data_IF_150769092162
#
_entry.id   IF_150769092162
#
_cell.length_a   1.000
_cell.length_b   1.000
_cell.length_c   1.000
_cell.angle_alpha   90.00
_cell.angle_beta   90.00
_cell.angle_gamma   90.00
#
_symmetry.space_group_name_H-M   'P 1'
#
loop_
_entity.id
_entity.type
_entity.pdbx_description
1 polymer ?
#
# COMPACT_ATOMS: atom_id res chain seq x y z
N UNK A 1 -23.22 -10.32 9.34
CA UNK A 1 -21.73 -10.16 8.83
C UNK A 1 -22.26 -8.86 7.64
N UNK A 2 -21.60 -7.82 7.40
CA UNK A 2 -21.48 -6.58 6.21
C UNK A 2 -20.59 -6.39 5.83
N UNK A 3 -20.45 -6.16 4.46
CA UNK A 3 -19.04 -6.61 4.00
C UNK A 3 -19.36 -4.91 3.41
N UNK A 4 -18.67 -3.80 3.33
CA UNK A 4 -18.61 -2.57 2.42
C UNK A 4 -17.59 -2.22 1.39
N UNK A 5 -17.68 -1.82 0.73
CA UNK A 5 -16.64 -1.48 -0.27
C UNK A 5 -16.50 0.29 -0.67
N UNK A 6 -15.18 0.23 -0.37
CA UNK A 6 -15.03 2.03 -1.46
C UNK A 6 -13.80 1.91 -2.72
N UNK A 7 -14.02 2.85 -3.18
CA UNK A 7 -12.86 2.75 -4.31
C UNK A 7 -12.03 4.36 -4.26
N UNK A 8 -11.01 4.53 -4.33
CA UNK A 8 -10.49 5.93 -5.00
C UNK A 8 -9.36 5.48 -5.67
N UNK A 9 -9.58 6.89 -6.37
CA UNK A 9 -8.08 7.09 -7.38
C UNK A 9 -6.85 8.22 -6.61
N UNK A 10 -5.60 7.50 -7.00
CA UNK A 10 -4.26 7.51 -6.24
C UNK A 10 -3.96 8.26 -7.37
N UNK A 11 -3.34 9.40 -7.93
CA UNK A 11 -2.32 9.41 -9.32
C UNK A 11 -0.65 9.60 -8.66
N UNK A 12 -0.03 8.83 -9.43
CA UNK A 12 1.53 8.43 -8.69
C UNK A 12 2.34 9.00 -9.99
N UNK A 13 3.69 9.57 -10.16
CA UNK A 13 4.35 10.11 -10.96
C UNK A 13 5.36 8.51 -11.18
N UNK A 14 5.04 7.50 -11.09
CA UNK A 14 5.42 6.38 -11.08
C UNK A 14 7.10 6.45 -10.18
N UNK A 15 7.90 4.89 -9.76
CA UNK A 15 8.65 4.40 -9.28
C UNK A 15 8.64 5.14 -7.32
N UNK A 16 6.95 5.24 -7.07
CA UNK A 16 6.60 5.94 -6.12
C UNK A 16 6.18 4.86 -4.88
N UNK A 17 6.40 5.96 -3.31
CA UNK A 17 6.05 4.84 -1.89
C UNK A 17 4.70 5.74 -1.90
N UNK A 18 3.80 5.85 -1.82
CA UNK A 18 2.73 6.84 -0.95
C UNK A 18 2.25 5.89 -0.23
N UNK A 19 1.98 7.13 1.16
CA UNK A 19 1.40 6.46 2.39
C UNK A 19 -0.37 6.72 1.84
N UNK A 20 -0.96 5.60 1.91
CA UNK A 20 -2.50 6.09 1.78
C UNK A 20 -3.39 5.28 3.22
N UNK A 21 -2.49 5.97 4.76
CA UNK A 21 -3.18 5.41 5.41
C UNK A 21 -4.47 6.62 6.27
N UNK A 22 -4.22 7.65 5.73
CA UNK A 22 -5.61 7.97 5.74
C UNK A 22 -6.73 8.31 5.07
N UNK A 23 -6.07 7.83 3.85
CA UNK A 23 -7.14 7.95 2.89
C UNK A 23 -8.28 6.79 2.79
N UNK A 24 -7.34 5.77 3.45
CA UNK A 24 -8.35 4.76 3.73
C UNK A 24 -9.08 4.61 4.96
N UNK A 25 -8.80 5.11 6.28
CA UNK A 25 -9.10 5.32 7.38
C UNK A 25 -10.44 6.31 6.71
N UNK A 26 -10.41 7.16 6.90
CA UNK A 26 -11.50 8.26 5.80
C UNK A 26 -12.49 7.49 5.46
N UNK A 27 -12.48 6.59 4.49
CA UNK A 27 -13.40 5.96 3.58
C UNK A 27 -14.11 4.77 5.00
N UNK A 28 -13.35 4.07 5.74
CA UNK A 28 -13.61 3.68 6.87
C UNK A 28 -15.23 3.95 7.26
N UNK A 29 -14.16 5.20 8.23
CA UNK A 29 -15.21 5.62 9.28
C UNK A 29 -16.47 6.65 8.53
N UNK A 30 -16.66 6.81 7.20
CA UNK A 30 -17.82 7.34 5.88
C UNK A 30 -18.65 6.00 6.54
N UNK A 31 -18.70 5.03 6.86
CA UNK A 31 -19.13 3.85 7.12
C UNK A 31 -19.89 3.45 8.81
N UNK A 32 -19.53 4.49 9.46
CA UNK A 32 -19.42 4.47 10.83
C UNK A 32 -18.97 3.18 11.59
N UNK A 33 -17.97 2.66 10.57
CA UNK A 33 -17.09 1.38 10.82
C UNK A 33 -16.21 1.45 12.03
N UNK A 34 -16.27 1.05 13.33
CA UNK A 34 -15.19 0.97 14.44
C UNK A 34 -14.08 -0.72 14.38
N UNK A 35 -14.97 -0.82 14.40
CA UNK A 35 -14.08 -2.47 14.07
C UNK A 35 -14.47 -3.35 13.72
N UNK A 36 -13.33 -3.68 12.46
CA UNK A 36 -13.41 -4.22 10.99
C UNK A 36 -12.12 -5.16 10.60
N UNK A 37 -11.70 -5.62 10.13
CA UNK A 37 -10.59 -6.63 9.00
C UNK A 37 -10.72 -5.80 8.01
N UNK A 38 -9.70 -4.69 7.37
CA UNK A 38 -9.86 -4.52 6.23
C UNK A 38 -8.63 -4.60 5.27
N UNK A 39 -9.33 -4.84 3.86
CA UNK A 39 -8.31 -5.55 3.01
C UNK A 39 -8.48 -4.11 2.11
N UNK A 40 -7.35 -4.03 1.24
CA UNK A 40 -6.72 -2.76 0.45
C UNK A 40 -6.39 -3.39 -0.64
N UNK A 41 -6.52 -3.61 -1.65
CA UNK A 41 -6.32 -4.04 -3.02
C UNK A 41 -5.72 -3.06 -3.63
N UNK A 42 -4.50 -3.19 -4.59
CA UNK A 42 -4.54 -2.40 -5.87
C UNK A 42 -4.48 -3.61 -7.10
N UNK A 43 -5.37 -3.11 -8.06
CA UNK A 43 -5.49 -4.01 -9.28
C UNK A 43 -4.83 -3.78 -10.24
N UNK A 44 -3.53 -3.18 -9.86
CA UNK A 44 -2.21 -3.19 -11.45
C UNK A 44 -1.44 -4.61 -10.94
N UNK A 45 -1.04 -4.60 -12.02
CA UNK A 45 -0.06 -5.57 -12.13
C UNK A 45 1.59 -4.95 -11.78
N UNK A 46 1.79 -3.77 -11.82
CA UNK A 46 3.09 -2.88 -11.44
C UNK A 46 2.86 -2.06 -10.39
N UNK A 47 1.74 -2.51 -9.51
CA UNK A 47 1.64 -1.91 -8.10
C UNK A 47 1.25 -2.81 -7.08
N UNK A 48 2.17 -2.21 -5.45
CA UNK A 48 1.33 -3.20 -4.48
C UNK A 48 0.75 -2.49 -3.34
N UNK A 49 0.52 -3.25 -2.69
CA UNK A 49 0.08 -2.82 -1.20
C UNK A 49 1.33 -2.93 -0.53
N UNK A 50 1.80 -2.14 0.51
CA UNK A 50 2.57 -2.95 1.51
C UNK A 50 2.40 -2.10 2.63
N UNK A 51 2.27 -2.76 3.94
CA UNK A 51 2.24 -2.70 5.40
C UNK A 51 3.76 -2.30 6.19
N UNK A 52 4.49 -1.46 5.93
CA UNK A 52 5.82 -1.68 6.80
C UNK A 52 6.20 -0.32 7.45
N UNK A 53 7.23 -0.27 7.55
CA UNK A 53 7.59 1.17 8.33
C UNK A 53 8.38 2.13 7.30
N UNK A 54 7.16 3.08 7.40
CA UNK A 54 7.48 4.82 6.92
C UNK A 54 8.58 5.64 7.20
N UNK A 55 9.75 5.10 7.38
CA UNK A 55 10.96 6.38 7.35
C UNK A 55 11.73 6.84 6.33
N UNK A 56 12.20 7.62 5.79
CA UNK A 56 13.22 8.20 4.90
C UNK A 56 13.89 7.20 4.60
N UNK A 57 14.87 6.28 5.82
CA UNK A 57 16.13 5.60 5.47
C UNK A 57 15.31 4.15 5.16
N UNK A 58 14.28 3.46 5.72
CA UNK A 58 13.63 2.60 5.66
C UNK A 58 13.23 2.13 3.94
N UNK A 59 12.50 3.49 3.27
CA UNK A 59 11.85 3.34 2.40
C UNK A 59 13.16 3.51 1.15
N UNK A 60 14.04 4.59 2.06
CA UNK A 60 15.54 4.45 0.83
C UNK A 60 16.29 2.91 0.28
N UNK A 61 16.47 2.25 1.40
CA UNK A 61 16.72 1.14 1.71
C UNK A 61 15.98 0.24 0.95
N UNK A 62 14.75 -0.10 1.13
CA UNK A 62 13.80 -1.22 0.28
C UNK A 62 14.16 -0.23 -1.52
N UNK A 63 14.22 0.34 -1.70
CA UNK A 63 13.88 0.65 -2.96
C UNK A 63 15.50 0.90 -3.70
N UNK A 64 16.43 0.99 -3.21
CA UNK A 64 18.18 0.65 -3.58
C UNK A 64 18.04 -0.93 -3.02
N UNK A 65 17.21 -1.75 -2.08
CA UNK A 65 17.25 -3.06 -2.50
C UNK A 65 16.92 -3.63 -3.84
N UNK A 66 15.70 -3.05 -3.70
CA UNK A 66 15.05 -3.67 -5.08
C UNK A 66 15.67 -3.23 -6.31
N UNK A 67 16.23 -2.32 -6.87
CA UNK A 67 16.60 -2.23 -7.89
C UNK A 67 17.62 -2.43 -8.08
N UNK A 68 18.68 -3.31 -6.97
CA UNK A 68 19.82 -4.40 -7.02
C UNK A 68 19.80 -5.13 -7.49
N UNK A 69 18.78 -6.04 -6.58
CA UNK A 69 18.40 -7.46 -6.56
C UNK A 69 17.05 -8.03 -7.94
N UNK A 70 16.24 -6.61 -8.39
CA UNK A 70 15.62 -6.94 -9.20
C UNK A 70 15.96 -6.49 -10.78
N UNK A 71 16.60 -6.90 -11.88
CA UNK A 71 17.04 -5.70 -12.89
C UNK A 71 16.72 -6.92 -14.32
N UNK A 72 15.89 -7.11 -14.34
CA UNK A 72 15.12 -7.71 -15.29
C UNK A 72 14.49 -6.69 -16.06
N UNK A 73 14.55 -7.19 -17.32
CA UNK A 73 12.92 -6.12 -18.27
C UNK A 73 11.86 -6.15 -17.29
N UNK A 74 11.14 -6.99 -17.10
CA UNK A 74 10.19 -6.95 -16.20
C UNK A 74 10.04 -6.67 -14.99
N UNK A 75 10.75 -5.53 -14.44
CA UNK A 75 10.97 -5.74 -13.22
C UNK A 75 10.14 -5.58 -12.21
N UNK A 76 9.71 -4.20 -12.89
CA UNK A 76 8.16 -3.85 -12.31
C UNK A 76 7.09 -4.75 -11.60
N UNK A 77 6.74 -5.62 -12.31
CA UNK A 77 5.76 -6.94 -12.41
C UNK A 77 6.45 -7.73 -11.47
N UNK A 78 7.85 -8.08 -11.32
CA UNK A 78 8.54 -9.08 -10.33
C UNK A 78 8.20 -8.02 -8.90
N UNK A 79 8.73 -7.29 -8.54
CA UNK A 79 8.28 -6.55 -7.61
C UNK A 79 7.12 -6.15 -7.43
N UNK A 80 6.49 -6.25 -7.89
CA UNK A 80 5.08 -6.76 -7.31
C UNK A 80 4.29 -7.22 -7.03
N UNK A 81 4.44 -8.78 -7.53
CA UNK A 81 4.78 -10.01 -7.09
C UNK A 81 5.41 -9.93 -5.89
N UNK A 82 6.42 -9.81 -5.60
CA UNK A 82 7.16 -10.01 -4.33
C UNK A 82 6.37 -9.65 -3.30
N UNK A 83 5.64 -7.93 -2.84
CA UNK A 83 5.45 -7.56 -2.35
C UNK A 83 3.74 -8.00 -2.34
N UNK A 84 2.91 -8.10 -3.27
CA UNK A 84 2.22 -8.34 -3.13
C UNK A 84 1.08 -7.64 -3.84
N UNK A 85 -0.65 -6.96 -4.15
CA UNK A 85 -1.36 -6.17 -4.14
C UNK A 85 -2.56 -5.94 -3.52
N UNK A 86 -2.53 -6.68 -2.24
CA UNK A 86 -3.60 -6.62 -1.11
C UNK A 86 -2.59 -7.19 0.25
N UNK A 87 -3.53 -6.18 1.24
CA UNK A 87 -2.92 -6.37 2.58
C UNK A 87 -4.07 -6.05 3.40
N UNK A 88 -4.03 -6.98 4.27
CA UNK A 88 -5.56 -7.01 5.47
C UNK A 88 -4.92 -6.22 6.46
N UNK A 89 -5.27 -5.44 6.99
CA UNK A 89 -4.87 -4.98 8.52
C UNK A 89 -6.38 -4.52 9.17
N UNK A 90 -6.29 -5.34 10.46
CA UNK A 90 -7.45 -4.98 11.59
C UNK A 90 -7.48 -3.65 11.64
N UNK A 91 -8.95 -3.17 12.03
CA UNK A 91 -9.62 -1.58 12.77
C UNK A 91 -10.47 -1.82 13.47
N UNK A 92 -9.50 -1.47 14.90
CA UNK A 92 -9.97 -1.66 16.28
C UNK A 92 -10.04 -0.50 16.79
N UNK A 93 -11.37 -0.04 16.74
CA UNK A 93 -12.07 0.96 17.86
C UNK A 93 -11.63 2.67 17.10
N UNK A 94 -11.59 2.49 15.88
CA UNK A 94 -11.29 4.13 15.17
C UNK A 94 -10.36 3.52 15.14
N UNK A 95 -8.99 2.57 14.93
CA UNK A 95 -8.02 3.08 14.55
C UNK A 95 -7.26 1.40 13.95
N UNK A 96 -5.85 1.81 13.25
CA UNK A 96 -5.24 0.62 12.41
C UNK A 96 -4.36 -0.29 13.63
N UNK A 97 -4.46 -1.53 13.84
CA UNK A 97 -3.31 -2.05 14.26
C UNK A 97 -2.03 -2.13 13.74
N UNK A 98 -1.49 -0.97 13.77
CA UNK A 98 0.03 -0.87 13.64
C UNK A 98 1.21 -0.18 14.72
N UNK A 99 2.19 -0.87 14.24
CA UNK A 99 3.75 -0.09 14.83
C UNK A 99 3.58 0.93 14.97
N UNK A 100 4.48 1.79 15.41
CA UNK A 100 4.47 3.51 15.91
C UNK A 100 4.97 3.68 14.34
N UNK A 101 5.63 3.31 13.38
CA UNK A 101 6.11 4.01 11.94
C UNK A 101 5.42 3.04 11.21
N UNK A 102 5.03 1.72 11.48
CA UNK A 102 3.55 1.73 10.53
C UNK A 102 2.49 2.40 9.80
N UNK A 103 2.63 2.05 8.40
CA UNK A 103 1.38 2.93 7.21
C UNK A 103 1.23 1.85 6.63
N UNK A 104 0.08 2.18 5.58
CA UNK A 104 -0.22 1.35 4.48
C UNK A 104 -0.03 2.19 3.11
N UNK A 105 1.13 1.21 2.22
CA UNK A 105 1.85 2.02 1.60
C UNK A 105 1.18 1.52 0.16
N UNK A 106 1.16 2.15 -0.78
CA UNK A 106 0.74 2.09 -2.61
C UNK A 106 2.12 2.21 -2.51
N UNK A 107 2.43 1.17 -3.54
CA UNK A 107 4.10 1.44 -4.22
C UNK A 107 3.48 0.58 -5.37
N UNK A 108 4.25 1.99 -6.16
CA UNK A 108 4.32 1.94 -7.85
C UNK A 108 5.69 1.85 -8.17
N UNK A 109 5.80 0.79 -9.14
CA UNK A 109 7.22 0.23 -10.04
C UNK A 109 6.97 0.95 -11.29
N UNK A 110 5.95 0.86 -11.58
CA UNK A 110 6.19 1.69 -13.08
C UNK A 110 6.95 2.74 -13.00
N UNK A 111 7.52 2.91 -14.28
CA UNK A 111 8.86 3.63 -14.63
C UNK A 111 7.46 5.34 -15.33
N UNK A 112 6.42 4.57 -15.58
CA UNK A 112 5.17 5.94 -16.02
C UNK A 112 4.32 6.67 -15.08
N UNK A 113 4.45 7.84 -15.47
CA UNK A 113 3.12 8.73 -14.52
C UNK A 113 1.74 8.30 -14.90
N UNK A 114 1.05 8.19 -13.81
CA UNK A 114 -0.28 7.49 -13.69
C UNK A 114 -1.17 8.53 -13.34
#
# INVERSE_FOLDING_TARGET
MAIKFSKFVINSNGNDVIDITEKVKAAILKYGVYDALINIHAPFSSSSIGVFEYTPDTVEEFLNFSKKFIKTKNHHHIKSLIVGNSATVPFIGGEFELDRFQRILLLDFDDKKR
#
